data_IF_536944682021
#
_entry.id   IF_536944682021
#
_cell.length_a   1.000
_cell.length_b   1.000
_cell.length_c   1.000
_cell.angle_alpha   90.00
_cell.angle_beta   90.00
_cell.angle_gamma   90.00
#
_symmetry.space_group_name_H-M   'P 1'
#
loop_
_entity.id
_entity.type
_entity.pdbx_description
1 polymer ?
#
# COMPACT_ATOMS: atom_id res chain seq x y z
N UNK A 1 15.48 34.07 -4.96
CA UNK A 1 14.69 32.76 -5.69
C UNK A 1 15.75 32.05 -4.46
N UNK A 2 15.43 31.72 -3.54
CA UNK A 2 16.29 30.72 -2.93
C UNK A 2 15.37 29.16 -3.44
N UNK A 3 16.52 28.76 -4.29
CA UNK A 3 16.45 27.67 -4.70
C UNK A 3 16.35 26.18 -3.97
N UNK A 4 15.34 24.91 -4.48
CA UNK A 4 15.29 23.77 -3.38
C UNK A 4 16.95 23.14 -3.19
N UNK A 5 16.95 22.58 -2.04
CA UNK A 5 18.54 22.57 -1.50
C UNK A 5 19.08 21.25 -2.62
N UNK A 6 20.27 21.01 -3.14
CA UNK A 6 20.59 19.86 -4.05
C UNK A 6 19.90 18.37 -3.54
N UNK A 7 19.86 18.21 -2.36
CA UNK A 7 19.50 17.09 -1.50
C UNK A 7 17.71 16.78 -1.81
N UNK A 8 17.14 18.11 -2.00
CA UNK A 8 15.19 17.66 -2.07
C UNK A 8 15.17 18.40 -3.51
N UNK A 9 15.84 18.32 -4.39
CA UNK A 9 16.03 17.86 -5.93
C UNK A 9 16.74 16.61 -6.17
N UNK A 10 17.48 16.47 -5.48
CA UNK A 10 17.76 14.61 -5.21
C UNK A 10 16.48 14.01 -5.42
N UNK A 11 16.04 14.41 -3.99
CA UNK A 11 15.08 13.18 -3.87
C UNK A 11 13.51 13.29 -4.42
N UNK A 12 13.59 14.55 -5.30
CA UNK A 12 12.33 14.87 -6.06
C UNK A 12 12.67 13.80 -7.63
N UNK A 13 13.74 13.64 -7.91
CA UNK A 13 14.04 13.29 -9.15
C UNK A 13 13.69 12.49 -9.82
N UNK A 14 12.98 11.84 -10.90
CA UNK A 14 12.77 10.85 -11.06
C UNK A 14 13.79 10.31 -12.83
N UNK A 15 14.49 9.20 -12.18
CA UNK A 15 15.02 8.73 -12.99
C UNK A 15 14.80 7.60 -13.64
N UNK A 16 15.01 6.80 -15.06
CA UNK A 16 14.75 5.91 -15.27
C UNK A 16 15.25 4.75 -14.40
N UNK A 17 16.13 4.54 -13.65
CA UNK A 17 16.97 4.12 -12.84
C UNK A 17 15.71 3.88 -11.81
N UNK A 18 14.85 5.03 -11.37
CA UNK A 18 13.96 5.08 -10.12
C UNK A 18 12.90 4.57 -10.74
N UNK A 19 12.11 4.69 -11.48
CA UNK A 19 11.06 4.43 -12.68
C UNK A 19 11.36 2.96 -12.14
N UNK A 20 11.93 1.88 -13.11
CA UNK A 20 12.14 0.68 -13.32
C UNK A 20 12.20 0.41 -11.68
N UNK A 21 12.56 0.62 -10.65
CA UNK A 21 12.66 0.05 -8.84
C UNK A 21 11.23 0.28 -8.77
N UNK A 22 10.62 1.32 -8.96
CA UNK A 22 9.45 1.26 -9.12
C UNK A 22 8.60 0.63 -9.18
N UNK A 23 8.68 0.24 -10.31
CA UNK A 23 7.81 -0.70 -11.32
C UNK A 23 8.10 -2.23 -10.64
N UNK A 24 9.47 -2.56 -10.61
CA UNK A 24 9.53 -3.86 -10.22
C UNK A 24 9.13 -4.25 -8.69
N UNK A 25 8.84 -3.09 -7.36
CA UNK A 25 8.71 -3.21 -6.75
C UNK A 25 6.80 -3.28 -6.95
N UNK A 26 6.39 -2.47 -7.21
CA UNK A 26 5.04 -3.15 -7.70
C UNK A 26 4.35 -4.01 -8.06
N UNK A 27 5.34 -4.81 -9.13
CA UNK A 27 5.32 -5.65 -9.02
C UNK A 27 5.15 -7.15 -8.25
N UNK A 28 6.03 -6.81 -7.11
CA UNK A 28 6.78 -7.49 -5.83
C UNK A 28 5.63 -7.93 -5.39
N UNK A 29 4.72 -6.31 -5.00
CA UNK A 29 3.50 -6.35 -4.38
C UNK A 29 2.37 -7.58 -4.66
N UNK A 30 2.05 -7.39 -6.34
CA UNK A 30 1.46 -7.61 -7.26
C UNK A 30 1.34 -9.41 -6.89
N UNK A 31 2.59 -9.34 -6.70
CA UNK A 31 2.72 -11.82 -6.97
C UNK A 31 2.78 -11.90 -4.76
N UNK A 32 2.66 -11.24 -3.79
CA UNK A 32 2.33 -11.52 -2.58
C UNK A 32 1.15 -12.28 -2.46
N UNK A 33 0.84 -12.98 -1.76
CA UNK A 33 -0.70 -13.52 -1.60
C UNK A 33 -1.83 -12.49 -1.39
N UNK A 34 -2.88 -12.55 -1.69
CA UNK A 34 -3.98 -11.89 -1.11
C UNK A 34 -4.73 -11.58 0.20
N UNK A 35 -4.12 -11.10 1.11
CA UNK A 35 -4.92 -11.21 2.43
C UNK A 35 -6.36 -11.02 2.57
N UNK A 36 -7.26 -10.86 1.86
CA UNK A 36 -8.91 -10.01 1.68
C UNK A 36 -9.47 -11.46 1.24
N UNK A 37 -10.58 -11.24 2.22
CA UNK A 37 -11.77 -12.55 2.28
C UNK A 37 -10.82 -13.91 2.93
N UNK A 38 -9.64 -14.22 3.62
CA UNK A 38 -8.62 -15.16 4.16
C UNK A 38 -10.45 -15.64 6.06
N UNK A 39 -10.58 -16.70 5.62
CA UNK A 39 -11.19 -17.30 6.86
C UNK A 39 -10.29 -17.64 7.71
N UNK A 40 -10.45 -17.64 8.98
CA UNK A 40 -9.25 -18.37 10.02
C UNK A 40 -10.13 -18.35 11.29
N UNK A 41 -9.54 -19.37 12.26
CA UNK A 41 -10.05 -19.30 13.40
C UNK A 41 -11.57 -20.27 13.65
N UNK A 42 -11.55 -20.97 12.60
CA UNK A 42 -13.21 -21.75 12.22
C UNK A 42 -13.42 -23.10 13.29
N UNK A 43 -14.84 -22.91 13.72
CA UNK A 43 -15.17 -23.90 14.51
C UNK A 43 -16.77 -23.85 14.60
N UNK A 44 -17.32 -25.03 14.75
CA UNK A 44 -18.42 -25.55 14.82
C UNK A 44 -19.34 -25.44 16.13
N UNK A 45 -20.14 -25.00 16.94
CA UNK A 45 -20.69 -24.88 18.09
C UNK A 45 -21.62 -26.04 18.24
N UNK A 46 -21.45 -27.10 19.35
CA UNK A 46 -22.72 -27.66 19.79
C UNK A 46 -24.35 -27.36 19.15
N UNK A 47 -24.25 -26.20 19.08
CA UNK A 47 -25.96 -26.10 18.30
C UNK A 47 -25.78 -25.82 17.21
N UNK A 48 -24.61 -26.11 16.48
CA UNK A 48 -24.40 -26.22 14.75
C UNK A 48 -24.20 -24.88 14.27
N UNK A 49 -23.71 -23.94 15.24
CA UNK A 49 -23.05 -22.67 14.63
C UNK A 49 -21.99 -22.95 14.24
N UNK A 50 -21.84 -22.36 12.91
CA UNK A 50 -20.50 -22.09 12.33
C UNK A 50 -20.12 -20.51 12.68
N UNK A 51 -18.42 -20.95 13.43
CA UNK A 51 -17.88 -19.38 13.69
C UNK A 51 -16.54 -19.41 12.63
N UNK A 52 -16.26 -18.42 12.36
CA UNK A 52 -14.89 -17.95 11.64
C UNK A 52 -15.00 -16.62 11.84
N UNK A 53 -13.42 -16.16 11.83
CA UNK A 53 -12.97 -14.66 11.92
C UNK A 53 -12.65 -14.51 9.76
N UNK A 54 -12.62 -13.32 9.28
CA UNK A 54 -12.45 -13.70 8.17
C UNK A 54 -11.61 -11.91 7.63
N UNK A 55 -10.57 -11.67 7.17
CA UNK A 55 -10.03 -10.82 6.90
C UNK A 55 -10.37 -9.66 6.39
N UNK A 56 -11.07 -8.45 6.43
CA UNK A 56 -12.17 -7.62 5.70
C UNK A 56 -10.65 -6.53 4.97
N UNK A 57 -11.24 -5.56 4.14
CA UNK A 57 -10.46 -4.19 4.10
C UNK A 57 -10.60 -3.33 5.31
N UNK A 58 -9.66 -2.50 5.45
CA UNK A 58 -9.72 -1.72 6.58
C UNK A 58 -11.07 -0.11 6.09
N UNK A 59 -10.79 -0.42 5.31
CA UNK A 59 -11.90 0.76 3.95
C UNK A 59 -11.44 1.65 2.88
N UNK A 60 -10.86 3.12 3.97
CA UNK A 60 -9.85 4.13 3.51
C UNK A 60 -8.95 4.51 4.14
N UNK A 61 -8.10 4.69 3.63
CA UNK A 61 -6.76 5.10 4.00
C UNK A 61 -6.22 6.90 4.38
N UNK A 62 -6.18 7.59 4.96
CA UNK A 62 -5.47 8.62 4.79
C UNK A 62 -3.94 8.69 5.31
N UNK A 63 -3.44 9.29 3.92
CA UNK A 63 -1.89 9.02 4.33
C UNK A 63 -1.15 10.21 3.77
N UNK A 64 -0.39 10.57 4.78
CA UNK A 64 0.36 12.39 4.60
C UNK A 64 1.75 12.20 4.52
N UNK A 65 2.50 12.57 3.69
CA UNK A 65 3.72 11.88 3.50
C UNK A 65 4.73 13.11 2.90
N UNK A 66 5.98 13.09 3.38
CA UNK A 66 6.72 13.93 1.94
C UNK A 66 7.31 13.87 1.21
N UNK A 67 7.45 14.75 0.27
CA UNK A 67 7.75 14.68 -1.09
C UNK A 67 8.59 13.96 -1.57
N UNK A 68 8.42 12.32 -1.71
CA UNK A 68 9.58 11.62 -2.46
C UNK A 68 8.73 10.49 -3.38
N UNK A 69 9.29 11.01 -4.56
CA UNK A 69 8.00 10.29 -5.87
C UNK A 69 7.55 8.51 -5.47
N UNK A 70 8.35 7.71 -5.04
CA UNK A 70 8.38 6.42 -4.76
C UNK A 70 7.04 6.30 -3.69
N UNK A 71 6.86 6.78 -2.96
CA UNK A 71 6.03 6.82 -1.46
C UNK A 71 5.00 6.77 -2.19
N UNK A 72 4.25 7.43 -2.76
CA UNK A 72 3.09 7.59 -3.56
C UNK A 72 2.72 6.15 -3.83
N UNK A 73 3.72 5.27 -4.83
CA UNK A 73 3.58 4.53 -5.51
C UNK A 73 3.32 3.23 -4.50
N UNK A 74 4.33 3.40 -3.74
CA UNK A 74 4.37 2.35 -2.77
C UNK A 74 2.76 1.98 -1.81
N UNK A 75 2.39 3.14 -1.49
CA UNK A 75 0.85 3.15 -1.20
C UNK A 75 0.03 3.11 -1.45
N UNK A 76 -0.19 3.29 -3.00
CA UNK A 76 -1.12 2.78 -3.95
C UNK A 76 -0.91 1.49 -4.51
N UNK A 77 0.22 0.69 -4.53
CA UNK A 77 0.24 -0.76 -4.87
C UNK A 77 -0.73 -1.24 -3.53
N UNK A 78 -0.14 -1.01 -2.17
CA UNK A 78 0.03 -1.78 -0.88
C UNK A 78 -1.70 -1.60 -1.07
N UNK A 79 -2.31 -0.70 -1.02
CA UNK A 79 -3.97 0.00 -1.00
C UNK A 79 -4.77 -0.87 -1.49
N UNK A 80 -4.55 -0.39 -3.05
CA UNK A 80 -5.35 -1.85 -3.73
C UNK A 80 -4.84 -3.15 -3.28
N UNK A 81 -3.70 -3.40 -3.09
CA UNK A 81 -3.59 -5.28 -3.07
C UNK A 81 -4.09 -5.92 -1.50
N UNK A 82 -4.40 -4.58 -0.67
CA UNK A 82 -5.09 -5.30 0.59
C UNK A 82 -6.76 -4.44 0.66
N UNK A 83 -7.38 -4.30 -0.75
CA UNK A 83 -8.24 -3.96 -1.01
C UNK A 83 -8.85 -2.44 0.14
N UNK A 84 -8.07 -1.65 0.13
CA UNK A 84 -8.38 -0.25 0.43
C UNK A 84 -8.50 0.89 -0.38
N UNK A 85 -9.12 1.81 -0.44
CA UNK A 85 -9.05 2.82 -1.01
C UNK A 85 -8.29 3.94 -0.22
N UNK A 86 -7.23 4.93 -0.78
CA UNK A 86 -6.36 5.80 -0.47
C UNK A 86 -6.41 7.05 -0.71
N UNK A 87 -6.07 7.48 0.10
CA UNK A 87 -6.06 9.63 0.09
C UNK A 87 -4.78 10.15 0.39
N UNK A 88 -4.01 10.51 -0.44
CA UNK A 88 -2.86 10.97 -0.45
C UNK A 88 -2.83 12.34 -0.46
N UNK A 89 -2.00 12.78 0.54
CA UNK A 89 -1.08 13.99 0.98
C UNK A 89 -0.29 14.20 0.91
N UNK A 90 0.53 14.87 0.25
CA UNK A 90 1.69 15.10 -0.14
C UNK A 90 2.47 16.37 0.30
N UNK A 91 3.50 16.45 0.72
CA UNK A 91 4.06 17.60 1.30
C UNK A 91 4.48 18.37 0.60
#
# INVERSE_FOLDING_TARGET
MAGLSQALVDRLLLTEKRLAGMAADTRSVAALLDPVGEEYDGRLLPNGLRIARRRTPLGVLGVIYEARPNVTIDIAALSLKTGNAAILRGG
#
